data_IF_102709129569
#
_entry.id   IF_102709129569
#
_cell.length_a   1.000
_cell.length_b   1.000
_cell.length_c   1.000
_cell.angle_alpha   90.00
_cell.angle_beta   90.00
_cell.angle_gamma   90.00
#
_symmetry.space_group_name_H-M   'P 1'
#
loop_
_entity.id
_entity.type
_entity.pdbx_description
1 polymer ?
#
# COMPACT_ATOMS: atom_id res chain seq x y z
N UNK A 1 -27.41 5.71 -13.74
CA UNK A 1 -26.40 4.59 -13.52
C UNK A 1 -26.67 4.39 -12.32
N UNK A 2 -27.00 3.16 -11.62
CA UNK A 2 -26.80 2.85 -10.23
C UNK A 2 -25.48 2.40 -10.63
N UNK A 3 -24.84 3.55 -9.38
CA UNK A 3 -23.14 3.40 -9.11
C UNK A 3 -23.07 2.30 -7.89
N UNK A 4 -22.63 1.31 -8.75
CA UNK A 4 -22.57 0.21 -7.75
C UNK A 4 -20.86 -0.39 -7.89
N UNK A 5 -20.10 0.93 -6.79
CA UNK A 5 -18.58 0.61 -7.05
C UNK A 5 -18.12 -0.64 -5.97
N UNK A 6 -19.20 -1.17 -5.48
CA UNK A 6 -18.81 -2.27 -4.44
C UNK A 6 -18.91 -3.65 -5.52
N UNK A 7 -19.27 -3.27 -6.58
CA UNK A 7 -19.51 -4.56 -7.65
C UNK A 7 -18.62 -4.70 -8.56
N UNK A 8 -17.55 -5.76 -9.06
CA UNK A 8 -16.71 -5.98 -10.17
C UNK A 8 -17.16 -5.32 -11.27
N UNK A 9 -16.40 -5.87 -12.54
CA UNK A 9 -17.39 -5.12 -13.64
C UNK A 9 -17.27 -6.52 -14.10
N UNK A 10 -17.04 -7.75 -13.93
CA UNK A 10 -17.55 -9.00 -14.02
C UNK A 10 -19.13 -9.57 -13.93
N UNK A 11 -19.51 -8.71 -12.17
CA UNK A 11 -20.61 -9.22 -11.80
C UNK A 11 -21.78 -7.97 -12.32
N UNK A 12 -21.23 -6.84 -12.84
CA UNK A 12 -21.91 -6.21 -13.05
C UNK A 12 -22.30 -6.19 -14.67
N UNK A 13 -21.72 -6.95 -15.88
CA UNK A 13 -21.93 -7.59 -16.88
C UNK A 13 -22.74 -8.38 -16.65
N UNK A 14 -22.99 -9.21 -15.49
CA UNK A 14 -24.05 -10.37 -15.45
C UNK A 14 -25.25 -9.87 -15.12
N UNK A 15 -25.77 -8.48 -14.76
CA UNK A 15 -26.33 -7.99 -14.31
C UNK A 15 -27.40 -7.53 -15.57
N UNK A 16 -26.33 -6.61 -16.63
CA UNK A 16 -26.52 -6.02 -17.63
C UNK A 16 -26.62 -6.83 -18.79
N UNK A 17 -27.81 -7.12 -19.32
CA UNK A 17 -27.65 -7.79 -20.79
C UNK A 17 -27.39 -6.87 -21.79
N UNK A 18 -26.27 -7.81 -22.73
CA UNK A 18 -26.10 -6.75 -24.42
C UNK A 18 -24.48 -6.61 -23.48
N UNK A 19 -24.52 -6.43 -21.96
CA UNK A 19 -22.86 -5.97 -21.44
C UNK A 19 -21.65 -6.47 -21.31
N UNK A 20 -20.44 -6.57 -22.01
CA UNK A 20 -19.38 -7.42 -21.41
C UNK A 20 -18.81 -6.44 -20.70
N UNK A 21 -17.90 -7.52 -19.63
CA UNK A 21 -17.21 -6.67 -18.67
C UNK A 21 -16.28 -5.48 -18.74
N UNK A 22 -15.56 -5.70 -20.59
CA UNK A 22 -14.09 -4.79 -21.25
C UNK A 22 -15.34 -3.71 -21.39
N UNK A 23 -16.77 -3.87 -21.56
CA UNK A 23 -17.37 -2.65 -21.73
C UNK A 23 -17.95 -1.60 -20.48
N UNK A 24 -17.96 -2.77 -20.06
CA UNK A 24 -18.38 -1.72 -18.56
C UNK A 24 -16.68 -1.25 -17.65
N UNK A 25 -16.08 -2.03 -18.34
CA UNK A 25 -14.27 -1.71 -17.66
C UNK A 25 -14.32 0.03 -18.31
N UNK A 26 -14.36 -0.11 -19.97
CA UNK A 26 -14.38 0.88 -20.41
C UNK A 26 -15.32 2.43 -20.18
N UNK A 27 -16.65 2.11 -19.81
CA UNK A 27 -17.31 3.13 -19.10
C UNK A 27 -16.91 3.42 -18.30
N UNK A 28 -16.32 2.80 -16.94
CA UNK A 28 -15.70 3.23 -16.12
C UNK A 28 -14.81 3.97 -15.95
N UNK A 29 -13.86 3.45 -16.83
CA UNK A 29 -12.55 4.50 -17.20
C UNK A 29 -12.93 5.76 -17.92
N UNK A 30 -13.77 5.77 -18.60
CA UNK A 30 -14.08 7.23 -19.46
C UNK A 30 -15.31 8.05 -18.46
N UNK A 31 -16.09 7.29 -17.30
CA UNK A 31 -16.70 8.14 -16.75
C UNK A 31 -16.28 8.25 -15.51
N UNK A 32 -15.16 7.43 -14.74
CA UNK A 32 -13.83 7.67 -13.79
C UNK A 32 -13.00 8.85 -13.80
N UNK A 33 -12.86 9.51 -14.89
CA UNK A 33 -12.27 10.41 -14.85
C UNK A 33 -12.56 11.84 -15.04
N UNK A 34 -14.19 12.21 -14.74
CA UNK A 34 -14.86 13.24 -15.00
C UNK A 34 -15.90 13.50 -13.87
N UNK A 35 -15.81 13.09 -12.72
CA UNK A 35 -16.65 13.26 -11.63
C UNK A 35 -16.10 13.86 -10.26
N UNK A 36 -16.67 15.50 -10.65
CA UNK A 36 -15.94 16.05 -9.27
C UNK A 36 -16.58 15.18 -7.91
N UNK A 37 -16.22 14.50 -6.74
CA UNK A 37 -16.88 13.84 -5.99
C UNK A 37 -16.60 12.17 -6.01
N UNK A 38 -16.04 11.65 -7.20
CA UNK A 38 -15.33 10.20 -6.86
C UNK A 38 -14.45 10.21 -6.49
N UNK A 39 -14.15 9.25 -5.10
CA UNK A 39 -13.36 8.54 -4.36
C UNK A 39 -12.15 8.21 -5.13
N UNK A 40 -11.10 8.56 -5.38
CA UNK A 40 -10.14 7.90 -6.51
C UNK A 40 -9.98 5.87 -6.30
N UNK A 41 -9.40 5.40 -6.88
CA UNK A 41 -9.59 3.57 -6.89
C UNK A 41 -7.80 3.92 -6.57
N UNK A 42 -7.90 2.96 -5.63
CA UNK A 42 -6.23 2.24 -5.31
C UNK A 42 -5.41 2.86 -6.65
N UNK A 43 -4.38 3.08 -6.25
CA UNK A 43 -3.29 2.99 -7.12
C UNK A 43 -2.29 1.72 -7.25
N UNK A 44 -2.75 0.72 -6.34
CA UNK A 44 -1.72 -0.53 -5.93
C UNK A 44 -2.77 -1.72 -6.63
N UNK A 45 -4.19 -1.78 -6.41
CA UNK A 45 -4.50 -2.76 -7.00
C UNK A 45 -6.06 -2.30 -7.86
N UNK A 46 -6.15 -1.20 -8.18
CA UNK A 46 -7.50 -0.79 -8.96
C UNK A 46 -8.78 -1.25 -8.55
N UNK A 47 -9.04 -2.10 -7.45
CA UNK A 47 -10.04 -2.23 -7.56
C UNK A 47 -10.92 -1.67 -6.16
N UNK A 48 -10.41 -1.25 -5.56
CA UNK A 48 -10.83 -0.33 -3.93
C UNK A 48 -10.84 1.00 -4.24
N UNK A 49 -11.87 1.63 -3.51
CA UNK A 49 -11.42 3.16 -3.44
C UNK A 49 -10.14 3.38 -2.18
N UNK A 50 -9.67 4.52 -2.52
CA UNK A 50 -8.89 5.14 -1.81
C UNK A 50 -9.36 4.87 -0.35
N UNK A 51 -8.55 4.39 1.11
CA UNK A 51 -9.00 4.90 2.09
C UNK A 51 -9.16 6.23 2.48
N UNK A 52 -10.18 7.18 2.41
CA UNK A 52 -10.54 8.56 2.77
C UNK A 52 -10.28 8.76 4.18
N UNK A 53 -10.52 8.21 5.26
CA UNK A 53 -10.58 8.24 6.49
C UNK A 53 -8.84 8.44 7.22
N UNK A 54 -7.98 7.34 6.66
CA UNK A 54 -6.93 7.98 6.93
C UNK A 54 -6.02 8.93 5.58
N UNK A 55 -5.42 10.20 6.28
CA UNK A 55 -4.60 10.78 5.75
C UNK A 55 -3.71 10.52 5.01
N UNK A 56 -3.17 9.59 5.42
CA UNK A 56 -1.54 8.86 5.10
C UNK A 56 -2.15 8.14 3.82
N UNK A 57 -2.93 7.43 4.24
CA UNK A 57 -3.50 6.29 3.12
C UNK A 57 -4.16 7.05 1.61
N UNK A 58 -4.78 7.98 2.13
CA UNK A 58 -4.99 9.39 0.87
C UNK A 58 -4.37 9.86 -0.17
N UNK A 59 -3.04 10.75 0.90
CA UNK A 59 -2.03 10.86 0.39
C UNK A 59 -0.78 9.84 -0.54
N UNK A 60 -1.24 8.66 0.27
CA UNK A 60 -0.64 7.43 -0.86
C UNK A 60 -1.43 6.48 -1.95
N UNK A 61 -2.32 7.65 -2.35
CA UNK A 61 -3.63 6.78 -2.84
C UNK A 61 -3.89 5.52 -2.94
N UNK A 62 -4.03 4.99 -1.23
CA UNK A 62 -4.01 3.33 -0.98
C UNK A 62 -5.57 2.95 -0.69
N UNK A 63 -6.32 1.29 -1.11
CA UNK A 63 -7.59 1.30 -0.10
C UNK A 63 -6.90 0.93 0.94
N UNK A 64 -7.25 0.83 2.20
CA UNK A 64 -7.13 0.02 3.49
C UNK A 64 -6.24 -1.35 3.67
N UNK A 65 -7.06 -2.29 3.01
CA UNK A 65 -5.97 -3.64 2.44
C UNK A 65 -4.67 -2.94 2.15
N UNK A 66 -3.94 -2.78 1.18
CA UNK A 66 -3.15 -2.02 0.32
C UNK A 66 -2.28 -1.05 1.02
N UNK A 67 -2.61 -0.13 1.86
CA UNK A 67 -2.70 0.37 3.31
C UNK A 67 -1.48 0.26 4.12
N UNK A 68 -2.19 -1.18 4.47
CA UNK A 68 -1.97 -1.78 5.81
C UNK A 68 -0.70 -2.82 5.55
N UNK A 69 -1.04 -3.64 4.24
CA UNK A 69 0.55 -4.31 3.51
C UNK A 69 1.68 -3.56 3.43
N UNK A 70 1.32 -1.96 3.42
CA UNK A 70 2.69 -1.31 2.85
C UNK A 70 3.63 -0.73 4.11
N UNK A 71 2.38 -0.36 5.01
CA UNK A 71 2.55 0.06 6.53
C UNK A 71 3.37 -1.30 7.14
N UNK A 72 3.38 -2.35 6.98
CA UNK A 72 3.65 -3.96 7.39
C UNK A 72 4.96 -4.32 6.69
N UNK A 73 4.83 -3.79 5.45
CA UNK A 73 6.27 -3.94 5.01
C UNK A 73 7.39 -2.82 5.43
N UNK A 74 6.88 -1.42 5.15
CA UNK A 74 7.81 -0.68 6.03
C UNK A 74 8.51 -0.71 7.42
N UNK A 75 7.41 -1.12 7.93
CA UNK A 75 8.05 -1.60 10.04
C UNK A 75 8.59 -2.41 9.47
N UNK A 76 8.49 -3.96 8.62
CA UNK A 76 9.51 -4.73 9.00
C UNK A 76 11.34 -4.31 8.05
N UNK A 77 11.02 -3.37 6.92
CA UNK A 77 11.73 -2.88 6.52
C UNK A 77 12.98 -2.13 7.72
N UNK A 78 12.08 -1.22 8.77
CA UNK A 78 12.85 -0.07 9.41
C UNK A 78 13.01 -1.47 10.39
N UNK A 79 12.47 -2.35 11.42
CA UNK A 79 13.13 -3.59 12.43
C UNK A 79 14.35 -4.08 11.74
N UNK A 80 14.43 -4.37 10.47
CA UNK A 80 15.58 -5.44 9.94
C UNK A 80 17.23 -4.26 10.06
N UNK A 81 16.77 -3.01 9.84
CA UNK A 81 17.91 -1.52 9.68
C UNK A 81 18.15 -1.44 10.78
N UNK A 82 17.00 -1.63 12.01
CA UNK A 82 17.25 -1.64 13.23
C UNK A 82 18.32 -2.34 13.88
N UNK A 83 18.17 -3.52 13.67
CA UNK A 83 18.79 -4.42 14.31
C UNK A 83 20.26 -4.86 13.23
N UNK A 84 20.38 -4.26 12.13
CA UNK A 84 21.88 -4.44 11.33
C UNK A 84 22.24 -2.90 12.14
N UNK A 85 22.12 -2.02 12.63
CA UNK A 85 22.35 -0.65 13.09
C UNK A 85 23.18 -1.55 14.54
N UNK A 86 22.26 -2.16 15.27
CA UNK A 86 22.72 -2.81 16.79
C UNK A 86 23.85 -3.47 16.46
N UNK A 87 23.76 -4.61 15.66
CA UNK A 87 24.47 -5.28 15.23
C UNK A 87 26.52 -4.81 14.95
N UNK A 88 25.62 -3.46 14.10
CA UNK A 88 27.37 -2.51 13.39
C UNK A 88 28.08 -2.07 15.01
N UNK A 89 27.09 -1.67 15.97
CA UNK A 89 27.18 -1.16 17.19
C UNK A 89 27.74 -1.89 18.32
N UNK A 90 27.20 -3.23 18.34
CA UNK A 90 28.07 -4.29 19.32
C UNK A 90 29.27 -4.49 19.02
N UNK A 91 29.13 -4.52 17.21
CA UNK A 91 30.52 -5.22 16.59
C UNK A 91 31.88 -4.31 17.29
N UNK A 92 31.25 -2.84 17.12
CA UNK A 92 32.35 -1.51 17.14
C UNK A 92 32.88 -1.83 19.11
N UNK A 93 31.90 -1.83 19.29
CA UNK A 93 31.70 -1.84 21.06
C UNK A 93 32.50 -2.96 21.63
N UNK A 94 32.61 -4.31 20.79
CA UNK A 94 33.49 -5.33 21.36
C UNK A 94 34.68 -5.20 20.79
N UNK A 95 34.58 -4.87 20.00
CA UNK A 95 36.14 -4.04 18.89
C UNK A 95 37.06 -3.36 20.21
N UNK A 96 36.24 -2.10 20.40
CA UNK A 96 37.08 -1.30 21.45
C UNK A 96 37.46 -1.79 22.73
N UNK A 97 36.60 -3.04 23.36
CA UNK A 97 36.87 -3.61 24.89
C UNK A 97 38.26 -4.58 24.47
N UNK A 98 37.78 -5.41 23.64
CA UNK A 98 38.98 -6.36 23.02
C UNK A 98 40.34 -5.05 23.00
N UNK A 99 40.61 -3.98 22.36
CA UNK A 99 41.50 -3.03 22.40
C UNK A 99 41.93 -2.57 24.05
N UNK A 100 40.62 -2.06 24.22
CA UNK A 100 41.38 -2.04 25.58
C UNK A 100 42.00 -2.91 26.88
N UNK A 101 41.75 -4.07 26.89
CA UNK A 101 42.42 -5.30 27.63
C UNK A 101 43.51 -5.58 27.12
N UNK A 102 44.16 -5.56 25.98
CA UNK A 102 45.08 -5.58 25.40
C UNK A 102 46.22 -4.57 25.43
N UNK A 103 45.67 -3.52 26.21
CA UNK A 103 46.98 -2.04 26.75
C UNK A 103 47.31 -2.45 28.02
N UNK A 104 46.63 -3.25 28.53
CA UNK A 104 46.77 -3.53 30.48
C UNK A 104 47.93 -4.75 30.55
N UNK A 105 48.28 -5.55 29.61
CA UNK A 105 48.91 -6.61 29.82
C UNK A 105 50.49 -6.01 28.82
#
# INVERSE_FOLDING_TARGET
MLAHPEMTAAELAAMLPGRTAKAVRRIRERHGRRAAGSTPACRCCDARPVWEESPRARRMGLCKGCYLDEMERRSAEDARAGALRKRMHDARAREARAKRGKGEA
#
